data_IF_808456425448
#
_entry.id   IF_808456425448
#
_cell.length_a   1.000
_cell.length_b   1.000
_cell.length_c   1.000
_cell.angle_alpha   90.00
_cell.angle_beta   90.00
_cell.angle_gamma   90.00
#
_symmetry.space_group_name_H-M   'P 1'
#
loop_
_entity.id
_entity.type
_entity.pdbx_description
1 polymer ?
#
# COMPACT_ATOMS: atom_id res chain seq x y z
N UNK A 1 -3.00 12.63 -13.02
CA UNK A 1 -2.11 13.54 -13.64
C UNK A 1 -2.30 13.21 -15.12
N UNK A 2 -1.52 14.61 -16.44
CA UNK A 2 -1.73 13.57 -17.81
C UNK A 2 -0.89 12.49 -18.34
N UNK A 3 -1.25 12.22 -19.68
CA UNK A 3 -0.52 11.33 -20.27
C UNK A 3 1.24 11.63 -19.92
N UNK A 4 1.32 12.59 -20.43
CA UNK A 4 2.70 12.82 -20.91
C UNK A 4 3.63 13.03 -19.59
N UNK A 5 2.96 13.93 -18.55
CA UNK A 5 3.78 14.23 -16.95
C UNK A 5 3.92 12.32 -16.23
N UNK A 6 2.71 11.73 -16.61
CA UNK A 6 3.41 9.76 -16.34
C UNK A 6 3.83 9.61 -16.62
N UNK A 7 4.34 9.47 -18.37
CA UNK A 7 5.28 8.94 -18.69
C UNK A 7 6.89 9.45 -18.74
N UNK A 8 6.83 10.32 -18.46
CA UNK A 8 8.37 11.31 -18.06
C UNK A 8 8.49 10.59 -16.53
N UNK A 9 7.61 10.32 -15.60
CA UNK A 9 7.81 9.75 -14.44
C UNK A 9 8.52 8.43 -14.66
N UNK A 10 7.83 7.72 -15.55
CA UNK A 10 8.16 6.40 -15.69
C UNK A 10 9.35 5.75 -16.40
N UNK A 11 9.81 7.07 -17.32
CA UNK A 11 11.05 6.92 -17.72
C UNK A 11 12.05 7.36 -16.88
N UNK A 12 11.87 8.09 -15.84
CA UNK A 12 12.85 8.72 -14.39
C UNK A 12 13.30 7.73 -13.61
N UNK A 13 12.16 7.26 -13.23
CA UNK A 13 11.71 6.24 -11.96
C UNK A 13 12.61 4.67 -12.69
N UNK A 14 12.82 4.19 -11.59
CA UNK A 14 13.46 3.04 -11.87
C UNK A 14 12.89 1.67 -12.62
N UNK A 15 13.51 1.41 -13.71
CA UNK A 15 12.42 0.33 -14.70
C UNK A 15 12.74 -1.06 -14.38
N UNK A 16 13.33 -1.48 -13.34
CA UNK A 16 13.86 -2.79 -12.35
C UNK A 16 12.63 -2.53 -11.37
N UNK A 17 13.02 -4.24 -10.77
CA UNK A 17 12.54 -4.29 -9.51
C UNK A 17 13.50 -4.10 -8.12
N UNK A 18 13.19 -3.15 -7.32
CA UNK A 18 13.46 -2.66 -6.41
C UNK A 18 13.66 -3.35 -5.12
N UNK A 19 15.14 -4.07 -4.30
CA UNK A 19 14.52 -4.75 -3.35
C UNK A 19 14.36 -3.84 -1.99
N UNK A 20 12.88 -4.59 -1.19
CA UNK A 20 12.44 -3.55 0.13
C UNK A 20 12.18 -5.01 1.37
N UNK A 21 12.31 -4.69 2.38
CA UNK A 21 12.44 -5.63 3.60
C UNK A 21 10.85 -5.20 4.11
N UNK A 22 10.30 -5.84 4.42
CA UNK A 22 9.13 -5.61 6.28
C UNK A 22 9.43 -6.59 6.70
N UNK A 23 8.92 -6.24 8.10
CA UNK A 23 8.78 -6.62 9.58
C UNK A 23 8.25 -5.93 10.30
N UNK A 24 7.28 -6.50 10.90
CA UNK A 24 6.36 -6.23 11.94
C UNK A 24 6.73 -4.92 12.74
N UNK A 25 5.72 -3.99 12.77
CA UNK A 25 6.04 -2.78 13.37
C UNK A 25 7.47 -2.06 12.36
N UNK A 26 7.73 -2.43 11.44
CA UNK A 26 9.12 -1.22 10.52
C UNK A 26 8.44 -0.03 10.71
N UNK A 27 6.96 0.07 9.85
CA UNK A 27 6.60 1.49 9.65
C UNK A 27 6.53 2.54 10.86
N UNK A 28 6.26 1.65 11.99
CA UNK A 28 6.61 2.63 13.27
C UNK A 28 8.13 3.22 13.37
N UNK A 29 8.76 2.42 13.21
CA UNK A 29 10.58 3.03 12.95
C UNK A 29 10.42 3.69 12.53
N UNK A 30 10.18 3.33 10.84
CA UNK A 30 10.01 4.40 9.61
C UNK A 30 9.26 5.77 9.99
N UNK A 31 8.25 5.78 10.65
CA UNK A 31 7.76 6.90 11.13
C UNK A 31 7.75 7.96 12.15
N UNK A 32 8.63 7.17 13.10
CA UNK A 32 9.66 8.14 14.06
C UNK A 32 11.06 8.40 13.54
N UNK A 33 11.61 8.05 12.19
CA UNK A 33 12.82 8.49 11.89
C UNK A 33 12.44 9.71 11.00
N UNK A 34 10.82 9.63 10.11
CA UNK A 34 10.43 11.43 9.77
C UNK A 34 10.39 12.02 10.78
N UNK A 35 9.90 12.05 11.72
CA UNK A 35 9.33 13.32 12.68
C UNK A 35 10.72 13.14 13.42
N UNK A 36 12.06 12.73 13.49
CA UNK A 36 12.98 12.95 13.80
C UNK A 36 14.09 13.35 12.64
N UNK A 37 14.09 13.04 11.14
CA UNK A 37 14.62 13.51 10.11
C UNK A 37 15.54 15.01 10.33
N UNK A 38 14.67 15.99 10.84
CA UNK A 38 15.24 17.40 11.05
C UNK A 38 16.14 18.11 11.86
N UNK A 39 15.72 17.14 13.56
CA UNK A 39 16.69 17.38 14.02
C UNK A 39 16.40 16.21 15.77
N UNK A 40 17.43 16.02 15.99
CA UNK A 40 17.63 14.99 17.26
C UNK A 40 16.42 15.11 18.00
N UNK A 41 15.89 13.79 18.64
CA UNK A 41 14.60 14.23 19.75
C UNK A 41 14.50 13.71 20.87
N UNK A 42 14.67 13.96 21.70
CA UNK A 42 14.27 13.25 23.14
C UNK A 42 12.99 12.33 22.99
N UNK A 43 13.38 10.19 23.15
CA UNK A 43 12.19 9.97 24.19
C UNK A 43 11.02 10.71 24.53
N UNK A 44 10.97 11.50 25.67
CA UNK A 44 10.70 12.17 26.50
C UNK A 44 9.53 13.50 25.45
N UNK A 45 9.98 13.84 24.50
CA UNK A 45 9.46 14.59 23.54
C UNK A 45 8.66 14.32 22.52
N UNK A 46 9.34 12.92 22.28
CA UNK A 46 7.91 12.22 21.24
C UNK A 46 6.98 11.60 21.79
N UNK A 47 7.19 11.60 23.21
CA UNK A 47 5.23 10.80 24.01
C UNK A 47 4.59 11.97 24.21
N UNK A 48 4.94 13.44 23.78
CA UNK A 48 3.91 14.14 23.97
C UNK A 48 3.37 14.52 22.41
N UNK A 49 4.00 14.56 21.34
CA UNK A 49 3.61 14.60 20.19
C UNK A 49 2.85 13.42 18.89
N UNK A 50 2.93 13.57 18.10
CA UNK A 50 2.92 12.54 17.21
C UNK A 50 3.03 11.04 17.23
N UNK A 51 4.09 11.38 17.40
CA UNK A 51 5.06 10.40 17.84
C UNK A 51 4.92 9.22 19.01
N UNK A 52 3.98 9.65 19.42
CA UNK A 52 4.05 8.81 20.93
C UNK A 52 3.38 7.27 20.70
N UNK A 53 2.37 7.00 20.14
CA UNK A 53 1.92 6.27 19.73
C UNK A 53 2.71 5.02 19.03
N UNK A 54 3.78 5.32 18.26
CA UNK A 54 4.50 4.28 17.77
C UNK A 54 6.09 3.74 18.61
N UNK A 55 5.87 4.89 20.06
CA UNK A 55 6.67 4.39 21.05
C UNK A 55 6.17 3.04 21.42
N UNK A 56 5.32 2.31 21.75
CA UNK A 56 4.40 1.15 22.37
C UNK A 56 4.64 0.37 21.45
N UNK A 57 5.19 0.36 20.02
CA UNK A 57 5.54 -0.85 19.55
C UNK A 57 6.60 -1.47 19.72
N UNK A 58 6.24 -2.79 20.09
CA UNK A 58 7.33 -3.98 20.16
C UNK A 58 8.44 -3.65 19.34
N UNK A 59 8.37 -4.03 18.11
CA UNK A 59 10.20 -3.11 17.42
C UNK A 59 10.47 -1.95 18.07
N UNK A 60 9.63 -1.23 18.29
CA UNK A 60 10.19 0.61 18.53
C UNK A 60 11.24 0.11 20.26
N UNK A 61 9.99 -0.53 21.10
CA UNK A 61 10.50 -0.28 22.31
C UNK A 61 11.96 -1.43 22.54
N UNK A 62 12.09 -2.46 21.44
CA UNK A 62 13.56 -2.89 21.60
C UNK A 62 14.73 -2.35 20.98
N UNK A 63 14.39 -1.31 19.76
CA UNK A 63 15.36 -0.49 19.60
C UNK A 63 15.79 0.42 20.49
N UNK A 64 14.84 1.29 20.95
CA UNK A 64 15.24 2.31 21.98
C UNK A 64 15.36 1.78 23.31
N UNK A 65 15.31 0.75 23.80
CA UNK A 65 16.28 0.22 24.86
C UNK A 65 17.83 -0.07 24.70
N UNK A 66 17.98 0.33 23.49
CA UNK A 66 19.63 0.11 23.25
C UNK A 66 19.73 1.19 23.15
N UNK A 67 19.39 2.86 23.39
CA UNK A 67 19.46 3.81 23.66
C UNK A 67 19.85 4.30 25.57
N UNK A 68 20.87 4.26 25.46
CA UNK A 68 21.34 4.76 26.89
C UNK A 68 21.39 6.11 26.92
N UNK A 69 21.34 7.30 26.09
CA UNK A 69 21.37 8.51 26.18
C UNK A 69 19.74 8.93 26.36
N UNK A 70 18.77 8.18 25.56
CA UNK A 70 17.05 8.79 25.09
C UNK A 70 17.38 9.32 23.92
N UNK A 71 17.85 9.39 22.96
CA UNK A 71 17.96 10.58 21.92
C UNK A 71 17.90 9.58 20.86
N UNK A 72 16.67 10.06 19.96
CA UNK A 72 16.16 8.99 18.91
C UNK A 72 16.58 9.99 17.70
N UNK A 73 16.93 9.01 16.59
CA UNK A 73 18.06 9.39 15.53
C UNK A 73 17.59 8.61 14.55
N UNK A 74 17.41 9.21 13.23
CA UNK A 74 16.90 8.26 11.75
C UNK A 74 17.98 7.21 11.87
N UNK A 75 19.08 7.28 11.97
CA UNK A 75 20.47 6.12 11.42
C UNK A 75 20.20 5.16 12.66
N UNK A 76 19.99 5.61 14.10
CA UNK A 76 19.84 4.74 14.92
C UNK A 76 18.43 3.82 14.97
N UNK A 77 17.53 4.10 14.50
CA UNK A 77 16.16 3.59 14.32
C UNK A 77 16.12 2.52 12.87
N UNK A 78 16.75 3.00 11.97
CA UNK A 78 16.79 2.29 10.86
C UNK A 78 18.03 1.38 10.81
N UNK A 79 19.33 1.39 11.25
CA UNK A 79 20.28 0.81 11.17
C UNK A 79 20.51 -1.08 11.16
N UNK A 80 19.57 -1.66 12.00
CA UNK A 80 19.36 -2.88 11.84
C UNK A 80 18.19 -3.48 11.41
N UNK A 81 17.58 -4.16 10.69
CA UNK A 81 16.96 -5.17 10.62
C UNK A 81 17.17 -6.55 11.06
N UNK A 82 15.95 -7.23 11.93
CA UNK A 82 15.52 -8.20 12.15
C UNK A 82 15.83 -9.50 11.38
N UNK A 83 16.13 -10.41 11.56
CA UNK A 83 16.26 -12.02 10.59
C UNK A 83 15.00 -12.60 10.21
N UNK A 84 13.66 -12.35 10.66
CA UNK A 84 12.44 -12.37 10.31
C UNK A 84 12.11 -11.26 9.29
N UNK A 85 13.01 -10.40 8.70
CA UNK A 85 12.38 -9.62 8.01
C UNK A 85 11.69 -10.40 6.49
N UNK A 86 10.71 -10.22 6.08
CA UNK A 86 10.05 -10.45 5.07
C UNK A 86 11.07 -9.78 4.20
N UNK A 87 11.17 -10.54 2.65
CA UNK A 87 11.96 -10.04 1.73
C UNK A 87 10.27 -9.44 0.38
N UNK A 88 10.58 -9.05 -0.39
CA UNK A 88 9.93 -7.90 -1.15
C UNK A 88 10.47 -6.65 -2.00
N UNK A 89 10.00 -6.78 -3.56
CA UNK A 89 10.43 -5.87 -4.27
C UNK A 89 9.55 -4.73 -5.03
N UNK A 90 9.44 -4.00 -4.85
CA UNK A 90 8.89 -2.60 -5.77
C UNK A 90 9.03 -2.32 -7.31
N UNK A 91 8.23 -1.60 -7.76
CA UNK A 91 8.10 -1.79 -9.43
C UNK A 91 7.28 -0.23 -9.55
N UNK A 92 7.14 0.03 -10.75
CA UNK A 92 6.18 1.63 -10.83
C UNK A 92 5.64 1.09 -12.07
N UNK A 93 4.26 1.36 -11.91
CA UNK A 93 3.07 1.22 -13.23
C UNK A 93 2.79 2.26 -13.51
N UNK A 94 1.40 2.40 -14.55
CA UNK A 94 0.75 3.73 -14.55
C UNK A 94 -0.69 2.81 -14.80
N UNK A 95 -1.91 3.55 -13.93
CA UNK A 95 -3.46 3.33 -14.13
C UNK A 95 -3.93 4.27 -14.53
N UNK A 96 -4.91 4.36 -15.35
CA UNK A 96 -6.08 5.19 -16.00
C UNK A 96 -6.24 5.45 -17.69
N UNK A 97 -6.74 6.81 -18.21
CA UNK A 97 -7.21 6.66 -19.16
C UNK A 97 -7.34 8.70 -19.81
N UNK A 98 -7.15 8.50 -21.31
CA UNK A 98 -7.27 9.62 -21.81
C UNK A 98 -8.72 9.67 -22.51
N UNK A 99 -9.27 8.45 -22.04
CA UNK A 99 -10.97 8.25 -22.92
C UNK A 99 -11.96 8.63 -21.95
N UNK A 100 -12.59 9.39 -22.17
CA UNK A 100 -13.87 10.15 -21.08
C UNK A 100 -14.54 8.94 -20.66
N UNK A 101 -15.38 7.84 -21.76
CA UNK A 101 -16.12 7.17 -21.90
C UNK A 101 -15.60 6.25 -20.83
N UNK A 102 -13.98 5.64 -20.75
CA UNK A 102 -14.27 4.34 -19.88
C UNK A 102 -13.60 5.00 -18.51
N UNK A 103 -13.44 6.46 -18.20
CA UNK A 103 -12.97 6.95 -16.96
C UNK A 103 -13.55 6.64 -16.08
N UNK A 104 -15.04 6.09 -15.98
CA UNK A 104 -16.12 5.49 -14.65
C UNK A 104 -15.36 4.23 -14.33
N UNK A 105 -14.98 3.44 -15.27
CA UNK A 105 -14.50 1.95 -15.36
C UNK A 105 -12.93 1.90 -14.52
N UNK A 106 -12.30 2.95 -14.88
CA UNK A 106 -10.65 2.93 -13.96
C UNK A 106 -11.09 3.43 -12.65
N UNK A 107 -12.12 4.19 -11.88
CA UNK A 107 -12.64 4.35 -10.79
C UNK A 107 -11.43 5.55 -9.73
N UNK A 108 -11.12 6.53 -10.79
CA UNK A 108 -9.94 7.59 -9.97
C UNK A 108 -10.83 9.16 -9.97
N UNK A 109 -10.21 9.39 -8.52
CA UNK A 109 -11.00 10.64 -8.46
C UNK A 109 -10.79 11.86 -9.20
N UNK A 110 -9.68 12.26 -10.02
CA UNK A 110 -10.09 12.45 -11.42
C UNK A 110 -9.68 12.28 -12.19
N UNK A 111 -9.74 12.61 -13.41
CA UNK A 111 -9.54 12.37 -14.91
C UNK A 111 -8.28 12.21 -15.11
N UNK A 112 -7.97 11.31 -16.06
CA UNK A 112 -6.71 11.00 -16.81
C UNK A 112 -5.46 9.78 -16.05
N UNK A 113 -4.40 10.02 -15.64
CA UNK A 113 -3.88 9.15 -14.65
C UNK A 113 -3.08 8.79 -13.52
N UNK A 114 -2.62 7.58 -13.24
CA UNK A 114 -2.00 7.48 -11.68
C UNK A 114 -0.75 6.83 -12.27
N UNK A 115 0.20 6.70 -11.21
CA UNK A 115 1.46 6.31 -10.61
C UNK A 115 0.99 5.08 -9.79
N UNK A 116 1.48 4.16 -10.44
CA UNK A 116 1.20 2.95 -9.88
C UNK A 116 2.35 2.47 -8.82
N UNK A 117 2.33 2.33 -7.41
CA UNK A 117 3.70 1.25 -7.33
C UNK A 117 3.21 -0.06 -6.66
N UNK A 118 3.59 -1.31 -7.22
CA UNK A 118 3.76 -2.29 -6.89
C UNK A 118 4.27 -3.20 -5.70
N UNK A 119 3.93 -3.47 -4.92
CA UNK A 119 4.85 -4.49 -4.41
C UNK A 119 4.67 -5.98 -4.60
N UNK A 120 5.91 -6.80 -4.66
CA UNK A 120 5.69 -7.81 -5.49
C UNK A 120 6.46 -9.09 -4.66
N UNK A 121 6.02 -10.23 -4.50
CA UNK A 121 6.83 -11.14 -4.21
C UNK A 121 7.84 -11.50 -4.25
N UNK A 122 8.79 -11.90 -3.07
CA UNK A 122 9.90 -12.59 -3.70
C UNK A 122 9.57 -13.81 -4.45
N UNK A 123 10.97 -14.06 -5.02
CA UNK A 123 10.61 -15.38 -6.18
C UNK A 123 10.49 -16.57 -5.56
N UNK A 124 11.36 -16.71 -3.94
CA UNK A 124 10.98 -17.88 -3.63
C UNK A 124 9.89 -18.35 -3.22
N UNK A 125 9.33 -17.48 -3.00
CA UNK A 125 7.71 -17.60 -2.65
C UNK A 125 6.59 -18.14 -4.01
N UNK A 126 7.39 -17.61 -4.77
CA UNK A 126 6.26 -18.04 -6.39
C UNK A 126 7.17 -19.53 -6.61
N UNK A 127 8.68 -19.11 -6.56
CA UNK A 127 8.61 -20.84 -6.86
C UNK A 127 8.52 -22.12 -5.80
N UNK A 128 7.85 -22.14 -4.52
CA UNK A 128 7.27 -22.82 -4.10
C UNK A 128 5.66 -22.78 -3.93
N UNK A 129 5.04 -21.50 -4.86
CA UNK A 129 3.65 -22.01 -5.71
C UNK A 129 4.12 -22.98 -6.66
N UNK A 130 5.55 -22.72 -7.14
CA UNK A 130 5.42 -23.95 -8.65
C UNK A 130 5.68 -25.73 -7.89
N UNK A 131 6.11 -25.64 -6.85
CA UNK A 131 6.54 -26.23 -6.35
C UNK A 131 5.72 -27.43 -5.43
N UNK A 132 5.08 -26.50 -5.06
CA UNK A 132 3.37 -27.56 -4.40
C UNK A 132 2.42 -27.52 -5.51
N UNK A 133 2.14 -27.02 -6.28
CA UNK A 133 1.01 -27.02 -6.79
C UNK A 133 1.30 -27.22 -8.37
N UNK A 134 2.45 -27.64 -9.06
CA UNK A 134 2.83 -28.05 -9.69
C UNK A 134 2.52 -27.12 -10.99
N UNK A 135 2.05 -26.18 -11.06
CA UNK A 135 1.53 -25.14 -11.82
C UNK A 135 2.32 -23.95 -12.27
N UNK A 136 2.96 -23.75 -13.25
CA UNK A 136 3.94 -22.73 -13.67
C UNK A 136 3.00 -21.69 -13.94
N UNK A 137 1.95 -21.19 -13.92
CA UNK A 137 1.02 -19.93 -14.14
C UNK A 137 0.54 -19.83 -13.21
N UNK A 138 1.00 -18.85 -12.05
CA UNK A 138 0.39 -18.04 -10.93
C UNK A 138 0.29 -16.60 -11.29
N UNK A 139 -0.40 -16.19 -12.48
CA UNK A 139 -0.64 -15.20 -12.54
C UNK A 139 -2.05 -14.72 -12.92
N UNK A 140 -2.90 -16.21 -13.30
CA UNK A 140 -4.60 -16.21 -12.55
C UNK A 140 -5.27 -16.01 -11.35
N UNK A 141 -4.23 -15.53 -10.27
CA UNK A 141 -4.94 -14.44 -9.02
C UNK A 141 -4.70 -13.04 -9.01
N UNK A 142 -4.00 -12.85 -10.70
CA UNK A 142 -3.88 -11.40 -11.02
C UNK A 142 -5.23 -10.93 -11.47
N UNK A 143 -5.94 -9.70 -11.26
CA UNK A 143 -7.11 -9.18 -12.31
C UNK A 143 -6.60 -8.78 -13.21
N UNK A 144 -6.73 -8.76 -14.55
CA UNK A 144 -6.74 -7.87 -16.16
C UNK A 144 -6.99 -6.16 -15.53
N UNK A 145 -8.39 -6.34 -14.79
CA UNK A 145 -8.57 -5.15 -14.14
C UNK A 145 -8.06 -4.46 -13.22
N UNK A 146 -6.84 -4.89 -12.87
CA UNK A 146 -6.19 -4.07 -12.22
C UNK A 146 -5.03 -3.91 -12.36
N UNK A 147 -4.31 -2.83 -11.69
CA UNK A 147 -2.97 -2.52 -11.62
C UNK A 147 -2.11 -4.13 -11.28
N UNK A 148 -0.97 -4.82 -12.32
CA UNK A 148 -0.13 -5.48 -11.89
C UNK A 148 1.40 -5.22 -12.49
N UNK A 149 2.38 -5.72 -12.03
CA UNK A 149 3.92 -5.40 -12.82
C UNK A 149 3.46 -7.31 -13.92
N UNK A 150 4.54 -6.57 -14.27
CA UNK A 150 4.52 -7.47 -16.39
C UNK A 150 5.37 -8.82 -15.67
N UNK A 151 6.53 -8.17 -15.04
CA UNK A 151 7.72 -9.42 -15.03
C UNK A 151 7.16 -10.20 -13.72
N UNK A 152 6.75 -9.32 -13.03
CA UNK A 152 6.77 -10.14 -10.86
C UNK A 152 5.18 -10.38 -10.62
N UNK A 153 4.94 -11.02 -9.75
CA UNK A 153 3.82 -11.42 -9.06
C UNK A 153 3.58 -10.14 -8.17
N UNK A 154 2.96 -9.74 -8.29
CA UNK A 154 2.61 -8.18 -7.38
C UNK A 154 1.08 -8.70 -6.90
N UNK A 155 2.07 -8.69 -4.91
CA UNK A 155 1.32 -9.25 -4.03
C UNK A 155 0.33 -7.99 -3.69
N UNK A 156 0.49 -6.71 -3.89
CA UNK A 156 -0.30 -5.51 -3.43
C UNK A 156 -0.02 -4.27 -4.53
N UNK A 157 -0.67 -3.17 -4.62
CA UNK A 157 -0.42 -2.39 -5.45
C UNK A 157 -1.08 -0.59 -4.51
N UNK A 158 -0.90 0.49 -4.88
CA UNK A 158 -0.96 1.50 -4.57
C UNK A 158 -0.80 2.34 -5.85
N UNK A 159 -1.84 3.02 -5.95
CA UNK A 159 -2.52 4.25 -6.21
C UNK A 159 -2.15 5.35 -6.22
N UNK A 160 -1.03 6.09 -6.64
CA UNK A 160 -0.85 7.39 -6.73
C UNK A 160 -0.96 8.80 -7.38
N UNK A 161 -1.55 9.73 -6.91
CA UNK A 161 -2.01 10.94 -7.65
C UNK A 161 -1.58 12.18 -7.54
N UNK A 162 -1.15 12.94 -7.76
CA UNK A 162 -0.19 14.58 -7.72
C UNK A 162 -0.49 15.21 -8.90
N UNK A 163 0.30 16.51 -8.74
CA UNK A 163 0.86 17.50 -9.62
C UNK A 163 2.33 17.61 -9.20
N UNK A 164 3.12 17.96 -10.29
CA UNK A 164 4.84 17.97 -10.29
C UNK A 164 5.00 19.35 -9.61
N UNK A 165 3.85 20.51 -9.57
CA UNK A 165 4.59 21.57 -8.74
C UNK A 165 4.26 21.74 -7.26
N UNK A 166 3.69 20.94 -6.68
CA UNK A 166 3.00 20.92 -5.64
C UNK A 166 3.98 19.93 -4.35
N UNK A 167 3.65 19.81 -2.92
CA UNK A 167 4.13 19.08 -2.28
C UNK A 167 3.05 17.81 -1.78
N UNK A 168 2.10 18.03 -2.37
CA UNK A 168 0.96 17.24 -1.68
C UNK A 168 0.75 15.77 -2.73
N UNK A 169 0.94 14.78 -1.97
CA UNK A 169 -0.12 13.19 -2.75
C UNK A 169 -1.09 12.77 -2.30
N UNK A 170 -1.43 12.11 -3.22
CA UNK A 170 -2.84 11.38 -3.01
C UNK A 170 -2.76 10.05 -3.00
N UNK A 171 -2.97 8.86 -2.32
CA UNK A 171 -3.05 7.45 -2.14
C UNK A 171 -4.58 7.55 -2.36
N UNK A 172 -4.22 7.27 -3.99
CA UNK A 172 -5.80 7.02 -4.33
C UNK A 172 -6.51 5.95 -4.01
N UNK A 173 -6.02 5.04 -3.60
CA UNK A 173 -6.23 3.22 -3.51
C UNK A 173 -5.01 2.51 -2.84
N UNK A 174 -5.18 1.57 -1.87
CA UNK A 174 -4.39 0.53 -1.71
C UNK A 174 -5.11 -0.64 -1.28
N UNK A 175 -4.74 -1.50 -2.26
CA UNK A 175 -5.43 -3.07 -2.70
C UNK A 175 -4.32 -4.69 -3.15
N UNK A 176 -4.82 -5.65 -2.66
CA UNK A 176 -4.64 -6.80 -2.65
C UNK A 176 -5.29 -7.70 -3.35
N UNK A 177 -5.23 -8.39 -4.99
CA UNK A 177 -6.41 -9.42 -5.29
C UNK A 177 -5.90 -10.80 -5.50
N UNK A 178 -4.35 -10.65 -5.12
CA UNK A 178 -3.55 -12.16 -4.97
C UNK A 178 -3.68 -12.71 -3.50
N UNK A 179 -3.87 -11.88 -3.24
CA UNK A 179 -4.09 -12.47 -1.36
C UNK A 179 -5.35 -12.82 -1.54
N UNK A 180 -6.64 -11.57 -1.34
CA UNK A 180 -7.57 -11.87 -1.71
C UNK A 180 -8.37 -13.47 -2.69
N UNK A 181 -7.40 -13.48 -4.04
CA UNK A 181 -8.23 -15.07 -4.37
C UNK A 181 -7.16 -15.93 -4.48
N UNK A 182 -6.15 -16.40 -3.50
CA UNK A 182 -5.16 -17.43 -3.32
C UNK A 182 -6.01 -17.34 -2.00
N UNK A 183 -6.61 -17.13 -1.15
CA UNK A 183 -7.20 -17.56 -0.08
C UNK A 183 -8.78 -17.96 -0.30
N UNK A 184 -9.17 -17.27 -1.36
CA UNK A 184 -10.75 -17.52 -1.12
C UNK A 184 -10.70 -19.13 -1.98
N UNK A 185 -9.21 -19.40 -2.91
CA UNK A 185 -9.46 -20.85 -3.54
C UNK A 185 -9.01 -21.54 -2.37
N UNK A 186 -7.96 -21.06 -1.49
CA UNK A 186 -7.24 -22.50 -0.61
C UNK A 186 -8.38 -22.42 0.44
N UNK A 187 -9.27 -21.85 0.97
CA UNK A 187 -9.89 -21.77 1.90
C UNK A 187 -11.04 -22.86 1.40
N UNK A 188 -12.10 -22.35 -0.07
CA UNK A 188 -12.93 -23.24 -1.08
C UNK A 188 -12.19 -24.94 -1.17
N UNK A 189 -10.89 -24.77 -1.00
CA UNK A 189 -10.13 -26.57 -1.22
C UNK A 189 -10.68 -26.72 -0.04
N UNK A 190 -10.02 -26.56 1.07
CA UNK A 190 -10.04 -26.41 2.24
C UNK A 190 -11.29 -27.44 2.59
N UNK A 191 -12.61 -26.75 2.75
CA UNK A 191 -13.94 -26.76 2.50
C UNK A 191 -14.46 -28.13 1.99
N UNK A 192 -13.82 -28.23 0.47
CA UNK A 192 -14.12 -29.92 -0.29
C UNK A 192 -13.27 -30.96 0.41
N UNK A 193 -12.46 -30.75 0.95
CA UNK A 193 -11.32 -31.76 1.59
C UNK A 193 -12.20 -32.46 2.88
N UNK A 194 -12.87 -31.23 3.48
CA UNK A 194 -13.66 -31.74 4.86
C UNK A 194 -14.62 -32.52 4.48
N UNK A 195 -15.10 -32.13 3.12
CA UNK A 195 -16.44 -32.89 2.92
C UNK A 195 -16.24 -33.89 2.39
N UNK A 196 -15.19 -34.43 2.15
CA UNK A 196 -13.86 -35.43 1.34
C UNK A 196 -14.67 -35.27 -0.42
N UNK A 197 -14.60 -34.63 -0.68
CA UNK A 197 -14.89 -33.99 -2.25
C UNK A 197 -14.08 -33.89 -3.10
N UNK A 198 -14.07 -34.76 -4.49
CA UNK A 198 -12.37 -34.16 -4.93
C UNK A 198 -12.04 -32.63 -5.10
N UNK A 199 -10.92 -32.36 -5.41
CA UNK A 199 -10.01 -31.00 -5.47
C UNK A 199 -10.36 -31.02 -6.73
N UNK A 200 -10.89 -29.83 -7.27
CA UNK A 200 -10.32 -29.64 -9.08
C UNK A 200 -8.98 -29.61 -9.31
N UNK A 201 -8.23 -30.37 -10.25
CA UNK A 201 -7.18 -30.07 -10.44
C UNK A 201 -6.89 -28.71 -11.38
N UNK A 202 -5.74 -27.96 -11.60
CA UNK A 202 -4.25 -28.77 -10.81
C UNK A 202 -3.72 -28.60 -9.36
N UNK A 203 -4.87 -27.65 -8.90
CA UNK A 203 -4.73 -26.91 -7.18
C UNK A 203 -4.77 -26.82 -6.41
N UNK A 204 -5.31 -28.36 -6.09
CA UNK A 204 -6.09 -28.45 -5.00
C UNK A 204 -5.68 -28.45 -3.69
N UNK A 205 -4.42 -29.44 -3.32
CA UNK A 205 -3.94 -29.38 -2.05
C UNK A 205 -2.70 -28.45 -2.44
N UNK A 206 -2.14 -28.81 -3.03
CA UNK A 206 -0.77 -28.12 -3.24
C UNK A 206 -1.22 -26.25 -3.02
N UNK A 207 -2.43 -25.77 -3.38
CA UNK A 207 -2.89 -23.99 -3.28
C UNK A 207 -3.20 -24.03 -2.01
N UNK A 208 -3.55 -25.22 -0.85
CA UNK A 208 -3.88 -24.80 0.12
C UNK A 208 -2.41 -24.98 1.29
N UNK A 209 -1.56 -26.06 1.27
CA UNK A 209 -0.10 -25.79 1.36
C UNK A 209 0.68 -24.39 1.06
N UNK A 210 0.49 -24.09 -0.25
CA UNK A 210 0.91 -22.55 -0.65
C UNK A 210 0.60 -21.42 0.25
N UNK A 211 -0.52 -21.24 0.44
CA UNK A 211 -1.40 -20.54 1.44
C UNK A 211 -0.66 -20.59 2.35
N UNK A 212 -1.22 -21.88 3.22
CA UNK A 212 -0.54 -21.76 4.65
C UNK A 212 0.92 -21.54 4.94
N UNK A 213 1.64 -22.45 4.39
CA UNK A 213 3.33 -21.91 4.28
C UNK A 213 4.01 -21.04 3.70
N UNK A 214 3.52 -20.76 3.09
CA UNK A 214 4.80 -19.54 1.79
C UNK A 214 3.98 -18.36 1.26
N UNK A 215 2.63 -18.17 1.73
CA UNK A 215 2.00 -16.87 1.16
C UNK A 215 1.51 -15.99 2.53
N UNK A 216 1.31 -16.91 3.85
CA UNK A 216 0.46 -16.51 5.09
C UNK A 216 1.66 -15.32 5.20
N UNK A 217 2.57 -15.85 5.71
CA UNK A 217 3.82 -14.82 6.78
C UNK A 217 3.38 -13.36 5.45
N UNK A 218 3.73 -13.37 4.27
CA UNK A 218 3.45 -12.06 3.50
C UNK A 218 1.94 -11.85 3.47
N UNK A 219 0.97 -12.31 3.40
CA UNK A 219 -1.06 -12.13 3.81
C UNK A 219 -1.02 -11.58 4.78
N UNK A 220 -0.47 -11.62 6.05
CA UNK A 220 -0.53 -10.87 7.49
C UNK A 220 -0.11 -9.81 7.39
N UNK A 221 0.60 -9.26 6.83
CA UNK A 221 1.95 -7.84 6.69
C UNK A 221 1.40 -7.29 5.65
N UNK A 222 1.16 -8.04 4.58
CA UNK A 222 0.72 -6.82 3.43
C UNK A 222 0.30 -5.62 3.40
N UNK A 223 -0.84 -5.55 4.03
CA UNK A 223 -1.39 -3.97 3.74
C UNK A 223 -0.95 -3.04 4.56
N UNK A 224 0.05 -3.48 5.88
CA UNK A 224 1.69 -2.45 6.15
C UNK A 224 2.69 -2.37 5.64
N UNK A 225 3.26 -3.49 4.87
CA UNK A 225 3.96 -3.75 3.94
C UNK A 225 4.18 -2.64 2.76
N UNK A 226 2.72 -2.11 2.33
CA UNK A 226 2.59 -1.72 1.14
C UNK A 226 2.08 -0.32 1.40
N UNK A 227 1.60 -0.02 2.39
CA UNK A 227 1.28 1.73 2.89
C UNK A 227 2.97 2.16 3.13
N UNK A 228 3.93 1.16 3.74
CA UNK A 228 5.57 1.70 4.44
C UNK A 228 6.10 1.98 3.49
N UNK A 229 6.08 0.85 2.25
CA UNK A 229 6.28 1.11 1.06
C UNK A 229 6.22 2.06 0.32
N UNK A 230 4.87 2.32 -0.19
CA UNK A 230 4.39 3.77 -0.24
C UNK A 230 5.05 4.85 0.08
N UNK A 231 5.12 4.88 1.55
CA UNK A 231 5.72 5.92 2.60
C UNK A 231 6.85 6.69 2.14
N UNK A 232 7.87 5.53 1.79
CA UNK A 232 9.26 5.58 1.79
C UNK A 232 9.39 6.04 0.57
N UNK A 233 8.56 5.31 -0.77
CA UNK A 233 8.84 5.67 -2.55
C UNK A 233 8.42 7.03 -2.49
N UNK A 234 7.38 7.54 -1.37
CA UNK A 234 6.76 9.11 -1.97
C UNK A 234 7.83 9.94 -1.52
N UNK A 235 8.30 9.48 0.03
CA UNK A 235 9.19 10.44 0.53
C UNK A 235 10.57 10.60 -0.48
N UNK A 236 11.61 9.27 -0.71
CA UNK A 236 12.57 9.18 -0.81
C UNK A 236 12.54 8.96 -2.73
N UNK A 237 11.90 8.76 -3.04
CA UNK A 237 11.95 8.54 -4.57
C UNK A 237 11.04 9.61 -5.14
N UNK A 238 9.91 10.03 -5.03
CA UNK A 238 9.07 11.25 -5.35
C UNK A 238 9.69 12.71 -4.86
N UNK A 239 10.05 12.86 -3.41
CA UNK A 239 10.54 14.20 -2.61
C UNK A 239 9.27 14.55 -1.77
N UNK A 240 8.02 14.35 -2.00
CA UNK A 240 6.86 14.71 -1.34
C UNK A 240 6.77 14.27 0.03
N UNK A 241 5.94 15.49 0.80
CA UNK A 241 5.78 15.47 1.96
C UNK A 241 4.04 15.26 2.62
N UNK A 242 3.14 16.20 2.01
CA UNK A 242 2.06 15.69 2.50
C UNK A 242 1.17 14.64 1.58
N UNK A 243 0.86 13.74 2.67
CA UNK A 243 0.34 12.58 1.95
C UNK A 243 -1.30 12.46 2.39
N UNK A 244 -1.88 12.54 1.52
CA UNK A 244 -3.79 12.41 2.03
C UNK A 244 -4.02 10.96 1.39
N UNK A 245 -5.12 10.36 1.54
CA UNK A 245 -5.48 8.80 2.00
C UNK A 245 -7.12 9.29 1.59
N UNK A 246 -8.03 8.73 0.65
CA UNK A 246 -9.35 8.65 0.52
C UNK A 246 -10.24 8.41 2.38
N UNK A 247 -10.66 8.75 3.15
CA UNK A 247 -11.78 7.88 4.26
C UNK A 247 -12.61 6.57 3.30
N UNK A 248 -12.99 5.54 3.43
CA UNK A 248 -13.82 4.89 3.14
C UNK A 248 -15.37 5.46 2.33
N UNK A 249 -15.63 6.47 2.89
CA UNK A 249 -17.15 7.23 2.51
C UNK A 249 -16.33 8.44 1.56
N UNK A 250 -15.47 8.97 1.87
CA UNK A 250 -14.90 9.91 0.69
C UNK A 250 -14.56 8.98 -0.59
N UNK A 251 -13.77 8.00 -0.63
CA UNK A 251 -13.21 7.50 -1.58
C UNK A 251 -14.62 6.50 -2.65
N UNK A 252 -15.46 5.77 -1.68
CA UNK A 252 -16.71 5.27 -2.23
C UNK A 252 -17.45 6.39 -3.29
N UNK A 253 -17.86 7.94 -2.42
CA UNK A 253 -18.36 8.94 -3.17
C UNK A 253 -17.31 9.43 -4.63
N UNK A 254 -16.66 9.52 -4.38
CA UNK A 254 -15.70 10.64 -5.47
C UNK A 254 -15.51 9.56 -6.66
N UNK A 255 -15.63 7.98 -6.66
CA UNK A 255 -14.88 7.44 -7.55
C UNK A 255 -16.80 6.84 -8.23
N UNK A 256 -17.98 6.95 -7.40
CA UNK A 256 -18.99 5.97 -7.99
C UNK A 256 -18.45 4.44 -7.39
N UNK A 257 -18.18 3.86 -6.85
CA UNK A 257 -18.22 2.89 -5.80
C UNK A 257 -19.42 2.18 -4.85
N UNK A 258 -19.96 0.92 -5.85
CA UNK A 258 -21.20 1.21 -4.39
C UNK A 258 -21.43 -0.34 -4.55
N UNK A 259 -22.19 -1.20 -4.25
CA UNK A 259 -22.56 -2.66 -4.13
C UNK A 259 -21.18 -3.64 -3.76
N UNK A 260 -21.37 -4.46 -5.16
CA UNK A 260 -20.14 -5.73 -4.86
C UNK A 260 -18.71 -5.15 -5.23
N UNK A 261 -18.78 -3.93 -5.40
CA UNK A 261 -17.56 -3.56 -5.67
C UNK A 261 -16.73 -2.18 -4.71
N UNK A 262 -17.69 -2.27 -3.76
CA UNK A 262 -16.93 -1.76 -1.98
C UNK A 262 -15.74 -2.21 -1.83
N UNK A 263 -14.69 -1.36 -1.40
CA UNK A 263 -13.20 -1.48 -0.82
C UNK A 263 -13.52 -2.04 0.54
N UNK A 264 -12.97 -3.10 0.72
CA UNK A 264 -12.49 -3.40 2.64
C UNK A 264 -12.13 -2.19 2.96
N UNK A 265 -13.91 -2.05 4.30
CA UNK A 265 -13.94 -0.99 5.06
C UNK A 265 -12.27 -0.23 5.87
N UNK A 266 -11.86 -1.88 6.37
CA UNK A 266 -10.74 -1.82 7.34
C UNK A 266 -9.24 -1.01 6.82
N UNK A 267 -9.37 -1.16 5.35
CA UNK A 267 -8.20 -0.31 4.57
C UNK A 267 -8.70 0.73 4.90
N UNK A 268 -9.62 1.62 4.60
CA UNK A 268 -9.70 2.81 4.89
C UNK A 268 -9.93 3.60 6.56
N UNK A 269 -9.79 2.29 7.16
CA UNK A 269 -10.36 3.19 8.42
C UNK A 269 -9.70 2.66 9.78
N UNK A 270 -8.77 1.65 9.88
CA UNK A 270 -7.49 1.05 10.46
C UNK A 270 -6.39 1.41 10.26
N UNK A 271 -5.90 1.44 8.88
CA UNK A 271 -5.07 1.13 8.37
C UNK A 271 -4.27 2.65 8.73
N UNK A 272 -5.33 3.90 8.18
CA UNK A 272 -4.15 5.06 8.16
C UNK A 272 -3.99 5.38 9.24
N UNK A 273 -5.05 5.18 10.42
CA UNK A 273 -5.21 5.78 11.76
C UNK A 273 -3.71 4.97 12.15
N UNK A 274 -3.21 3.74 12.04
CA UNK A 274 -2.31 2.60 12.38
C UNK A 274 -0.57 3.38 12.12
N UNK A 275 -0.66 4.10 10.81
CA UNK A 275 0.01 5.02 10.33
C UNK A 275 0.51 6.16 11.03
N UNK A 276 -0.59 6.77 11.89
CA UNK A 276 -0.78 8.34 12.13
C UNK A 276 -1.66 9.32 11.70
N UNK A 277 -1.92 8.63 10.39
CA UNK A 277 -2.89 10.10 9.96
C UNK A 277 -3.73 10.52 10.70
N UNK A 278 -4.24 11.54 10.17
CA UNK A 278 -5.36 12.30 11.04
C UNK A 278 -6.48 12.71 10.24
N UNK A 279 -7.78 12.45 10.64
CA UNK A 279 -8.39 13.11 9.52
C UNK A 279 -8.76 14.25 9.44
N UNK A 280 -9.03 14.68 8.35
CA UNK A 280 -9.09 16.21 7.86
C UNK A 280 -10.35 16.40 7.06
N UNK A 281 -10.88 17.47 6.65
CA UNK A 281 -11.68 18.72 5.67
C UNK A 281 -10.93 18.68 4.64
N UNK A 282 -10.06 19.42 4.60
CA UNK A 282 -8.72 20.05 4.23
C UNK A 282 -8.51 19.25 2.86
N UNK A 283 -8.88 19.70 1.25
CA UNK A 283 -8.69 18.54 0.44
C UNK A 283 -7.07 19.12 0.06
N UNK A 284 -6.84 17.93 -0.63
CA UNK A 284 -5.32 18.07 -0.84
C UNK A 284 -5.54 19.18 -2.23
N UNK A 285 -4.30 19.76 -2.63
CA UNK A 285 -3.94 21.16 -3.16
C UNK A 285 -4.28 20.93 -4.38
N UNK A 286 -4.05 20.23 -5.16
CA UNK A 286 -3.79 20.03 -6.87
C UNK A 286 -6.15 19.84 -7.10
N UNK A 287 -6.34 19.59 -6.33
CA UNK A 287 -7.88 18.98 -6.18
C UNK A 287 -9.08 20.00 -5.73
N UNK A 288 -8.07 21.36 -5.01
CA UNK A 288 -9.26 22.30 -5.09
C UNK A 288 -9.41 22.90 -5.99
N UNK A 289 -8.47 23.18 -7.15
CA UNK A 289 -9.23 23.85 -8.14
C UNK A 289 -9.51 22.83 -9.53
N UNK A 290 -9.38 21.62 -9.70
CA UNK A 290 -10.37 20.80 -10.48
C UNK A 290 -11.44 21.51 -10.25
N UNK A 291 -11.93 21.78 -11.42
CA UNK A 291 -13.40 22.09 -11.88
C UNK A 291 -14.32 21.34 -11.42
N UNK A 292 -14.22 20.13 -12.11
CA UNK A 292 -15.37 18.80 -11.90
C UNK A 292 -15.79 18.61 -10.86
N UNK A 293 -14.42 18.26 -10.16
CA UNK A 293 -14.61 18.35 -7.99
C UNK A 293 -15.05 19.80 -7.65
N UNK A 294 -14.69 20.75 -8.02
CA UNK A 294 -15.90 21.61 -7.54
C UNK A 294 -17.11 22.01 -7.87
N UNK A 295 -17.33 21.56 -8.21
CA UNK A 295 -18.80 21.42 -8.84
C UNK A 295 -20.07 20.26 -8.14
N UNK A 296 -18.97 18.89 -7.79
CA UNK A 296 -18.98 18.17 -7.15
C UNK A 296 -19.04 18.06 -5.66
N UNK A 297 -18.46 18.82 -4.89
CA UNK A 297 -17.50 19.38 -3.94
C UNK A 297 -19.26 20.31 -3.29
N UNK A 298 -19.78 21.20 -3.99
CA UNK A 298 -20.55 22.38 -3.90
C UNK A 298 -22.12 21.26 -3.58
N UNK A 299 -22.29 19.78 -3.75
CA UNK A 299 -23.11 19.31 -3.18
C UNK A 299 -22.59 18.48 -2.07
N UNK A 300 -21.39 18.26 -1.40
CA UNK A 300 -20.87 17.77 -0.42
C UNK A 300 -20.18 18.51 0.22
N UNK A 301 -20.27 19.28 1.11
CA UNK A 301 -19.96 20.05 2.29
C UNK A 301 -19.49 18.96 3.19
N UNK A 302 -18.92 17.84 3.49
CA UNK A 302 -18.32 17.35 4.22
C UNK A 302 -17.57 16.42 3.86
N UNK A 303 -16.55 16.04 3.22
CA UNK A 303 -15.59 15.33 2.14
C UNK A 303 -14.53 15.26 3.05
N UNK A 304 -14.72 14.24 3.92
CA UNK A 304 -13.11 13.86 4.79
C UNK A 304 -12.16 13.01 4.29
N UNK A 305 -11.02 13.44 4.69
CA UNK A 305 -9.44 12.99 4.49
C UNK A 305 -8.71 12.79 5.16
N UNK A 306 -8.23 11.68 5.12
CA UNK A 306 -6.63 11.05 6.08
C UNK A 306 -5.46 12.06 5.47
N UNK A 307 -4.68 12.55 6.08
CA UNK A 307 -3.86 13.13 6.11
C UNK A 307 -2.91 12.98 6.92
N UNK A 308 -1.49 12.74 6.39
CA UNK A 308 -0.08 12.16 7.36
C UNK A 308 0.87 14.16 6.93
N UNK A 309 2.14 14.26 7.75
CA UNK A 309 2.65 15.19 7.26
C UNK A 309 3.59 15.18 8.32
N UNK A 310 5.10 15.51 7.84
CA UNK A 310 6.02 15.27 8.33
C UNK A 310 7.43 16.27 7.98
#
# INVERSE_FOLDING_TARGET
>A
MNKEQRDTLLALLPNYAVPCGYFRDKYALDQLARLTQKQPQKVQSLKTSSGSMFLQKPAVRKVLATFSDGIVLPERLLGKWPENTLPFNWTVGSWGTDDPSDYKWHQTTRFGHNLVLQLNLDPSVVDEYYRLTGNNDISWFSDFDHPSAKKQVTLAWARLDFDLEGDTVLIEEVQSDFVKEVKYWAEKYEKRRSEGKTLGYPYGYGLIQFWEKALLPSAKLWEEAMLATTLDFIEYELGYRKVYMHTWESGCRLKHIDGSWLPPKSLYTKLPKKFGFQLTCEHPDFLKDHKPLKRRKKKDENTEWWRWEW
#
